data_IF_622500015312
#
_entry.id   IF_622500015312
#
_cell.length_a   1.000
_cell.length_b   1.000
_cell.length_c   1.000
_cell.angle_alpha   90.00
_cell.angle_beta   90.00
_cell.angle_gamma   90.00
#
_symmetry.space_group_name_H-M   'P 1'
#
loop_
_entity.id
_entity.type
_entity.pdbx_description
1 polymer ?
#
# COMPACT_ATOMS: atom_id res chain seq x y z
N UNK A 1 0.11 7.04 -13.72
CA UNK A 1 -0.36 6.45 -12.89
C UNK A 1 -1.40 5.49 -12.82
N UNK A 2 -2.01 4.56 -13.17
CA UNK A 2 -3.33 4.24 -13.34
C UNK A 2 -4.10 4.67 -12.30
N UNK A 3 -5.32 5.55 -12.26
CA UNK A 3 -6.67 6.18 -11.74
C UNK A 3 -7.73 5.43 -11.40
N UNK A 4 -7.38 4.50 -10.48
CA UNK A 4 -8.43 3.12 -9.80
C UNK A 4 -9.15 3.79 -9.21
N UNK A 5 -10.95 3.52 -9.33
CA UNK A 5 -11.57 3.74 -8.30
C UNK A 5 -11.66 2.68 -6.84
N UNK A 6 -11.89 2.82 -6.30
CA UNK A 6 -11.58 1.96 -4.69
C UNK A 6 -12.54 0.81 -5.37
N UNK A 7 -13.62 0.75 -6.02
CA UNK A 7 -14.28 -0.64 -6.54
C UNK A 7 -13.42 -1.53 -7.39
N UNK A 8 -12.88 -0.86 -8.17
CA UNK A 8 -11.81 -1.71 -9.19
C UNK A 8 -10.59 -2.44 -8.76
N UNK A 9 -10.20 -1.47 -7.49
CA UNK A 9 -9.04 -2.06 -6.88
C UNK A 9 -9.33 -3.25 -5.68
N UNK A 10 -10.51 -3.11 -5.15
CA UNK A 10 -11.05 -4.26 -4.31
C UNK A 10 -11.52 -5.23 -5.06
N UNK A 11 -12.22 -5.12 -6.44
CA UNK A 11 -12.36 -6.24 -7.36
C UNK A 11 -11.10 -7.09 -7.67
N UNK A 12 -10.05 -6.25 -8.20
CA UNK A 12 -8.72 -7.07 -8.96
C UNK A 12 -8.28 -7.84 -7.61
N UNK A 13 -7.90 -7.31 -6.78
CA UNK A 13 -7.11 -7.95 -5.30
C UNK A 13 -8.61 -8.93 -4.69
N UNK A 14 -9.55 -9.27 -5.23
CA UNK A 14 -10.41 -9.95 -4.40
C UNK A 14 -10.47 -9.31 -2.57
N UNK A 15 -10.55 -8.04 -2.63
CA UNK A 15 -10.62 -7.11 -1.10
C UNK A 15 -12.13 -6.73 -0.87
N UNK A 16 -12.49 -6.50 0.41
CA UNK A 16 -13.83 -5.41 0.54
C UNK A 16 -13.44 -4.41 0.30
N UNK A 17 -14.15 -3.59 -0.30
CA UNK A 17 -14.24 -2.05 -0.27
C UNK A 17 -13.88 -1.18 0.89
N UNK A 18 -14.31 -2.15 1.94
CA UNK A 18 -14.79 -1.55 3.66
C UNK A 18 -13.00 -1.69 4.01
N UNK A 19 -12.12 -2.45 3.37
CA UNK A 19 -11.05 -2.72 3.65
C UNK A 19 -9.85 -1.15 3.71
N UNK A 20 -10.05 -1.41 1.72
CA UNK A 20 -9.38 0.05 1.34
C UNK A 20 -9.92 1.15 2.04
N UNK A 21 -11.32 1.38 1.99
CA UNK A 21 -11.46 2.89 2.92
C UNK A 21 -10.86 2.82 4.24
N UNK A 22 -10.86 1.61 5.07
CA UNK A 22 -9.92 2.26 6.26
C UNK A 22 -8.38 2.27 6.10
N UNK A 23 -7.70 1.98 4.96
CA UNK A 23 -6.46 1.99 4.46
C UNK A 23 -6.24 3.68 3.79
N UNK A 24 -7.29 3.65 2.91
CA UNK A 24 -6.94 5.42 3.31
C UNK A 24 -7.44 6.32 3.60
N UNK A 25 -8.13 5.74 4.74
CA UNK A 25 -8.50 7.05 6.00
C UNK A 25 -7.53 6.44 7.04
N UNK A 26 -6.00 5.76 6.65
CA UNK A 26 -5.54 5.31 8.26
C UNK A 26 -6.00 4.91 9.92
N UNK A 27 -7.04 3.93 9.49
CA UNK A 27 -7.79 3.61 10.25
C UNK A 27 -6.96 1.96 10.22
N UNK A 28 -6.48 1.13 9.63
CA UNK A 28 -5.70 0.05 10.03
C UNK A 28 -4.22 0.16 8.51
N UNK A 29 -3.82 -0.54 8.34
CA UNK A 29 -2.75 -1.22 7.42
C UNK A 29 -3.55 -2.50 6.57
N UNK A 30 -2.85 -2.50 5.17
CA UNK A 30 -2.99 -3.83 4.73
C UNK A 30 -1.89 -4.67 5.19
N UNK A 31 -2.12 -5.86 5.23
CA UNK A 31 -0.80 -7.23 5.63
C UNK A 31 0.71 -6.80 4.22
N UNK A 32 1.15 -7.72 4.42
CA UNK A 32 2.36 -7.60 3.67
C UNK A 32 2.70 -8.04 2.47
N UNK A 33 1.22 -9.11 2.16
CA UNK A 33 1.21 -10.09 1.36
C UNK A 33 0.22 -8.89 0.05
N UNK A 34 -0.78 -8.32 0.82
CA UNK A 34 -1.83 -7.29 0.02
C UNK A 34 -1.16 -5.91 -0.27
N UNK A 35 0.00 -5.29 0.34
CA UNK A 35 0.72 -4.19 -0.14
C UNK A 35 1.67 -5.14 -1.19
N UNK A 36 1.96 -6.01 -1.56
CA UNK A 36 2.72 -7.09 -2.64
C UNK A 36 1.69 -6.62 -3.47
N UNK A 37 0.86 -7.03 -3.34
CA UNK A 37 0.10 -6.97 -4.69
C UNK A 37 -0.53 -5.47 -4.66
N UNK A 38 -0.86 -4.35 -4.12
CA UNK A 38 -1.00 -3.38 -4.39
C UNK A 38 0.63 -2.73 -5.04
N UNK A 39 1.75 -2.89 -4.39
CA UNK A 39 3.02 -2.42 -5.14
C UNK A 39 2.44 -3.29 -6.94
N UNK A 40 2.18 -4.44 -6.75
CA UNK A 40 2.41 -5.22 -8.49
C UNK A 40 1.29 -4.44 -9.25
N UNK A 41 -0.13 -4.01 -8.75
CA UNK A 41 -1.07 -3.48 -9.50
C UNK A 41 -0.55 -1.95 -9.61
N UNK A 42 0.40 -1.09 -9.32
CA UNK A 42 0.90 -0.02 -9.37
C UNK A 42 1.77 0.24 -10.13
N UNK A 43 2.26 -0.53 -10.42
CA UNK A 43 3.83 -0.89 -10.90
C UNK A 43 5.25 -0.17 -9.89
N UNK A 44 4.92 -0.46 -8.89
CA UNK A 44 5.86 0.11 -7.82
C UNK A 44 6.62 -0.90 -7.09
N UNK A 45 8.11 -0.82 -7.28
CA UNK A 45 8.81 -1.36 -6.15
C UNK A 45 8.01 -1.90 -5.02
N UNK A 46 8.18 -2.93 -4.08
CA UNK A 46 7.81 -3.27 -2.70
C UNK A 46 9.59 -3.01 -1.89
N UNK A 47 10.23 -3.38 -2.56
CA UNK A 47 11.42 -2.60 -1.86
C UNK A 47 11.57 -1.49 -1.47
N UNK A 48 11.74 -0.93 -3.21
CA UNK A 48 11.76 0.54 -2.73
C UNK A 48 11.10 1.16 -1.94
N UNK A 49 9.52 0.85 -1.43
CA UNK A 49 9.09 1.34 -0.79
C UNK A 49 9.14 0.84 1.12
N UNK A 50 9.62 0.24 0.89
CA UNK A 50 10.34 -0.47 2.30
C UNK A 50 11.19 0.15 2.73
N UNK A 51 12.61 0.37 1.65
CA UNK A 51 13.57 1.27 1.91
C UNK A 51 13.54 2.75 2.62
N UNK A 52 12.29 3.17 1.70
CA UNK A 52 11.97 4.87 2.14
C UNK A 52 12.03 4.58 3.80
N UNK A 53 10.68 4.08 4.15
CA UNK A 53 10.15 3.81 5.38
C UNK A 53 11.09 3.56 6.26
N UNK A 54 11.74 2.52 6.36
CA UNK A 54 13.03 1.93 6.95
C UNK A 54 14.24 2.93 7.67
N UNK A 55 14.47 3.78 6.69
CA UNK A 55 15.26 5.14 6.44
C UNK A 55 14.83 6.24 7.24
N UNK A 56 13.73 6.60 7.36
CA UNK A 56 12.96 7.49 8.12
C UNK A 56 13.25 7.04 10.29
N UNK A 57 13.51 6.08 10.29
CA UNK A 57 14.12 5.99 11.37
C UNK A 57 15.45 6.08 12.01
N UNK A 58 16.31 6.60 10.91
CA UNK A 58 17.55 6.73 11.22
C UNK A 58 18.38 7.91 11.29
N UNK A 59 17.14 9.26 11.24
CA UNK A 59 17.58 10.42 11.16
C UNK A 59 17.94 11.42 12.48
N UNK A 60 18.51 10.29 13.42
CA UNK A 60 18.94 10.90 14.72
C UNK A 60 20.63 10.67 15.10
N UNK A 61 21.15 10.47 14.10
CA UNK A 61 22.36 10.29 14.32
C UNK A 61 23.48 10.99 13.29
N UNK A 62 23.25 12.42 13.22
CA UNK A 62 24.62 13.39 12.79
C UNK A 62 24.16 13.97 13.13
#
# INVERSE_FOLDING_TARGET
>A
MKNFKQEQVAERLNLSRQSLSKWENNHSLPDVHTLYELCNLYGLSIEKFLIENANENTGGLS
#
